data_IF_222374727981
#
_entry.id   IF_222374727981
#
_cell.length_a   1.000
_cell.length_b   1.000
_cell.length_c   1.000
_cell.angle_alpha   90.00
_cell.angle_beta   90.00
_cell.angle_gamma   90.00
#
_symmetry.space_group_name_H-M   'P 1'
#
loop_
_entity.id
_entity.type
_entity.pdbx_description
1 polymer ?
#
# COMPACT_ATOMS: atom_id res chain seq x y z
N UNK A 1 4.44 -17.07 -35.84
CA UNK A 1 4.56 -17.08 -33.92
C UNK A 1 6.03 -17.86 -33.56
N UNK A 2 6.72 -17.22 -33.25
CA UNK A 2 7.52 -18.65 -32.95
C UNK A 2 7.57 -18.57 -31.17
N UNK A 3 7.44 -19.44 -30.84
CA UNK A 3 7.36 -20.46 -29.74
C UNK A 3 8.11 -19.35 -28.54
N UNK A 4 7.36 -18.92 -27.75
CA UNK A 4 7.81 -17.96 -26.56
C UNK A 4 8.70 -18.72 -25.65
N UNK A 5 10.08 -18.33 -25.90
CA UNK A 5 11.36 -19.05 -25.54
C UNK A 5 10.85 -18.83 -23.20
N UNK A 6 10.31 -19.99 -23.18
CA UNK A 6 10.39 -20.25 -21.78
C UNK A 6 11.91 -19.73 -20.99
N UNK A 7 11.86 -18.78 -20.35
CA UNK A 7 13.09 -18.49 -19.12
C UNK A 7 12.68 -19.49 -18.17
N UNK A 8 13.45 -20.72 -17.66
CA UNK A 8 13.34 -21.40 -16.79
C UNK A 8 13.85 -20.68 -15.51
N UNK A 9 12.94 -20.76 -13.89
CA UNK A 9 13.11 -20.07 -12.92
C UNK A 9 14.61 -20.11 -12.09
N UNK A 10 14.94 -21.19 -12.44
CA UNK A 10 16.85 -20.82 -12.51
C UNK A 10 17.69 -19.82 -13.01
N UNK A 11 16.71 -19.52 -14.10
CA UNK A 11 17.92 -18.62 -14.64
C UNK A 11 17.76 -17.15 -13.73
N UNK A 12 16.60 -17.06 -13.21
CA UNK A 12 16.31 -15.69 -12.72
C UNK A 12 15.75 -15.65 -11.38
N UNK A 13 16.08 -16.94 -10.19
CA UNK A 13 16.23 -16.77 -9.16
C UNK A 13 16.91 -18.49 -8.65
N UNK A 14 17.82 -17.87 -7.77
CA UNK A 14 19.12 -18.98 -7.01
C UNK A 14 18.57 -19.46 -5.93
N UNK A 15 17.29 -19.34 -5.16
CA UNK A 15 16.50 -20.14 -4.77
C UNK A 15 15.04 -19.65 -4.67
N UNK A 16 14.13 -20.53 -4.05
CA UNK A 16 12.53 -20.36 -3.52
C UNK A 16 12.84 -20.18 -2.18
N UNK A 17 12.13 -19.48 -1.06
CA UNK A 17 11.93 -19.82 0.12
C UNK A 17 10.28 -19.70 0.15
N UNK A 18 9.73 -20.75 0.47
CA UNK A 18 8.36 -20.56 1.23
C UNK A 18 8.20 -20.34 2.25
N UNK A 19 7.27 -19.35 2.83
CA UNK A 19 6.96 -18.86 4.31
C UNK A 19 5.53 -19.25 4.32
N UNK A 20 5.15 -20.23 5.60
CA UNK A 20 3.78 -20.40 5.65
C UNK A 20 3.39 -19.23 7.26
N UNK A 21 2.62 -18.21 6.75
CA UNK A 21 2.13 -17.44 8.35
C UNK A 21 0.80 -18.19 8.70
N UNK A 22 1.20 -17.87 10.39
CA UNK A 22 0.73 -18.53 11.17
C UNK A 22 0.02 -17.31 11.75
N UNK A 23 -1.10 -17.64 12.35
CA UNK A 23 -1.94 -16.79 13.29
C UNK A 23 -2.94 -17.57 13.95
N UNK A 24 -2.75 -16.97 15.13
CA UNK A 24 -3.90 -17.64 16.19
C UNK A 24 -4.72 -18.34 16.33
N UNK A 25 -5.27 -18.91 17.31
CA UNK A 25 -6.28 -19.91 17.28
C UNK A 25 -7.18 -18.73 17.60
N UNK A 26 -8.76 -18.71 16.73
CA UNK A 26 -9.51 -17.69 16.87
C UNK A 26 -9.06 -16.57 16.20
N UNK A 27 -8.49 -16.16 15.11
CA UNK A 27 -8.07 -14.94 14.38
C UNK A 27 -8.36 -15.65 12.54
N UNK A 28 -8.97 -15.46 11.99
CA UNK A 28 -8.78 -15.85 10.32
C UNK A 28 -8.09 -14.72 9.92
N UNK A 29 -7.36 -15.00 8.63
CA UNK A 29 -7.56 -14.36 7.66
C UNK A 29 -8.30 -14.50 6.14
N UNK A 30 -8.72 -13.15 6.27
CA UNK A 30 -10.12 -13.08 4.98
C UNK A 30 -9.29 -12.91 3.74
N UNK A 31 -9.67 -11.63 2.84
CA UNK A 31 -8.74 -11.60 1.64
C UNK A 31 -7.83 -10.36 2.06
N UNK A 32 -7.07 -11.22 1.86
CA UNK A 32 -5.75 -10.42 1.41
C UNK A 32 -5.37 -9.66 0.39
N UNK A 33 -5.06 -8.28 0.60
CA UNK A 33 -5.44 -7.41 -1.28
C UNK A 33 -3.88 -7.58 -1.21
N UNK A 34 -2.92 -7.29 -0.49
CA UNK A 34 -1.44 -6.57 -0.27
C UNK A 34 -0.45 -7.77 0.79
N UNK A 35 0.51 -8.39 0.35
CA UNK A 35 1.81 -8.66 1.43
C UNK A 35 3.01 -7.58 1.19
N UNK A 36 3.41 -6.80 2.04
CA UNK A 36 4.54 -5.94 2.16
C UNK A 36 5.66 -6.69 3.02
N UNK A 37 6.81 -6.79 1.82
CA UNK A 37 7.59 -7.50 2.60
C UNK A 37 8.61 -6.22 3.01
N UNK A 38 9.35 -6.45 4.24
CA UNK A 38 9.96 -5.42 4.67
C UNK A 38 11.50 -5.82 5.23
N UNK A 39 12.26 -5.49 5.68
CA UNK A 39 13.66 -5.89 6.15
C UNK A 39 13.11 -6.59 7.62
N UNK A 40 12.17 -6.80 8.71
CA UNK A 40 12.15 -7.23 9.39
C UNK A 40 10.84 -7.89 9.14
N UNK A 41 10.11 -7.60 9.11
CA UNK A 41 8.69 -7.73 9.29
C UNK A 41 7.66 -8.18 8.18
N UNK A 42 6.58 -8.81 7.71
CA UNK A 42 5.75 -9.06 6.71
C UNK A 42 4.62 -8.69 6.81
N UNK A 43 3.82 -7.96 6.50
CA UNK A 43 2.97 -7.32 6.50
C UNK A 43 1.68 -7.64 5.68
N UNK A 44 0.72 -8.50 6.48
CA UNK A 44 -0.57 -8.59 5.23
C UNK A 44 -1.83 -8.34 5.74
N UNK A 45 -2.33 -7.27 4.97
CA UNK A 45 -3.33 -6.00 4.48
C UNK A 45 -4.88 -7.17 4.20
N UNK A 46 -5.62 -7.42 5.29
CA UNK A 46 -6.92 -8.26 5.01
C UNK A 46 -7.79 -7.05 4.91
N UNK A 47 -8.24 -6.55 3.28
CA UNK A 47 -9.35 -5.45 3.35
C UNK A 47 -11.35 -6.03 3.75
N UNK A 48 -10.99 -7.47 3.74
CA UNK A 48 -12.21 -7.95 4.53
C UNK A 48 -12.68 -7.60 6.08
N UNK A 49 -11.62 -8.17 6.85
CA UNK A 49 -11.79 -7.48 8.41
C UNK A 49 -11.11 -6.12 8.41
N UNK A 50 -10.52 -5.57 7.94
CA UNK A 50 -9.93 -4.15 8.03
C UNK A 50 -8.57 -4.17 8.87
N UNK A 51 -7.72 -5.43 8.79
CA UNK A 51 -7.15 -5.12 9.69
C UNK A 51 -5.49 -5.93 8.71
N UNK A 52 -4.49 -5.50 9.71
CA UNK A 52 -3.03 -5.50 9.21
C UNK A 52 -2.36 -5.93 11.00
N UNK A 53 -2.02 -8.24 9.37
CA UNK A 53 -1.20 -8.47 10.41
C UNK A 53 0.05 -8.20 10.39
N UNK A 54 1.07 -8.51 11.06
CA UNK A 54 2.27 -7.98 10.96
C UNK A 54 3.27 -9.37 11.78
N UNK A 55 3.50 -9.75 10.75
CA UNK A 55 4.05 -11.66 10.97
C UNK A 55 6.31 -10.96 11.10
N UNK A 56 6.83 -11.93 11.69
CA UNK A 56 8.07 -11.89 11.70
C UNK A 56 8.54 -13.04 10.47
N UNK A 57 9.83 -13.07 10.25
CA UNK A 57 10.20 -13.54 8.94
C UNK A 57 10.46 -15.04 8.96
N UNK A 58 10.13 -15.40 10.19
CA UNK A 58 9.80 -17.20 10.00
C UNK A 58 8.16 -17.29 9.87
N UNK A 59 7.51 -15.89 9.74
CA UNK A 59 6.04 -16.29 9.29
C UNK A 59 4.78 -16.06 10.82
N UNK A 60 5.48 -15.67 11.86
CA UNK A 60 4.91 -15.89 13.16
C UNK A 60 4.18 -14.64 13.29
N UNK A 61 2.83 -14.94 13.65
CA UNK A 61 2.00 -13.71 14.23
C UNK A 61 2.89 -12.64 15.22
N UNK A 62 3.35 -11.81 15.08
CA UNK A 62 3.95 -10.72 16.05
C UNK A 62 2.51 -9.95 16.71
N UNK A 63 1.78 -9.44 15.83
CA UNK A 63 0.83 -8.10 16.35
C UNK A 63 0.12 -8.04 14.94
N UNK A 64 -1.52 -7.57 15.62
CA UNK A 64 -2.12 -7.23 14.54
C UNK A 64 -2.88 -5.76 15.23
N UNK A 65 -2.83 -5.02 13.90
CA UNK A 65 -3.37 -3.59 13.73
C UNK A 65 -4.89 -3.72 13.64
N UNK A 66 -6.25 -3.28 14.05
CA UNK A 66 -7.74 -3.69 14.56
C UNK A 66 -7.84 -2.33 14.94
N UNK A 67 -7.78 -1.08 14.28
CA UNK A 67 -8.21 -0.07 14.56
C UNK A 67 -9.57 0.58 14.05
N UNK A 68 -10.34 -0.07 13.38
CA UNK A 68 -11.91 0.12 13.16
C UNK A 68 -12.67 0.93 13.47
N UNK A 69 -12.65 2.25 13.48
CA UNK A 69 -14.31 3.05 13.86
C UNK A 69 -14.05 4.14 13.05
N UNK A 70 -14.18 5.25 14.50
CA UNK A 70 -14.87 7.05 13.68
C UNK A 70 -14.15 7.61 14.44
N UNK A 71 -13.05 6.99 15.55
CA UNK A 71 -13.07 7.73 16.53
C UNK A 71 -11.44 8.70 16.36
N UNK A 72 -10.65 9.43 17.08
CA UNK A 72 -9.06 9.56 16.33
C UNK A 72 -8.51 8.69 16.55
N UNK A 73 -7.74 8.52 15.61
CA UNK A 73 -7.09 7.87 15.05
C UNK A 73 -7.14 6.11 14.78
N UNK A 74 -8.57 6.50 14.34
CA UNK A 74 -9.35 5.01 13.98
C UNK A 74 -9.50 5.21 12.19
N UNK A 75 -10.10 3.84 11.92
CA UNK A 75 -10.17 4.34 10.42
C UNK A 75 -11.48 3.80 10.33
N UNK A 76 -11.95 3.98 9.29
CA UNK A 76 -13.56 3.86 8.48
C UNK A 76 -13.14 2.75 7.63
N UNK A 77 -11.79 2.29 6.63
CA UNK A 77 -11.59 1.54 5.59
C UNK A 77 -10.48 1.64 5.19
N UNK A 78 -9.55 0.63 5.24
CA UNK A 78 -7.95 0.53 5.02
C UNK A 78 -8.03 0.57 3.63
N UNK A 79 -7.34 1.93 2.94
CA UNK A 79 -6.72 2.41 2.12
C UNK A 79 -5.61 1.80 1.67
N UNK A 80 -4.56 2.12 0.30
CA UNK A 80 -3.12 2.15 0.42
C UNK A 80 -2.57 2.28 1.99
N UNK A 81 -1.41 1.21 1.75
CA UNK A 81 -0.67 0.79 3.22
C UNK A 81 0.95 1.46 2.84
N UNK A 82 1.85 2.07 3.61
CA UNK A 82 2.93 2.35 3.32
C UNK A 82 3.74 1.92 5.06
N UNK A 83 4.42 1.12 4.53
CA UNK A 83 5.55 1.05 5.34
C UNK A 83 6.83 1.71 5.47
N UNK A 84 7.83 2.42 6.41
CA UNK A 84 8.55 3.48 6.07
C UNK A 84 9.92 2.48 5.46
N UNK A 85 11.10 3.15 5.51
CA UNK A 85 12.34 2.13 5.08
C UNK A 85 12.75 1.48 6.30
N UNK A 86 12.91 1.65 7.19
CA UNK A 86 13.75 1.82 8.58
C UNK A 86 12.37 0.76 9.34
N UNK A 87 11.54 0.47 9.29
CA UNK A 87 9.86 -0.03 9.86
C UNK A 87 9.90 0.85 11.21
N UNK A 88 9.91 1.84 11.56
CA UNK A 88 9.73 2.35 12.46
C UNK A 88 7.98 2.90 12.44
N UNK A 89 7.06 3.28 11.29
CA UNK A 89 5.88 3.66 11.40
C UNK A 89 4.90 3.02 10.35
N UNK A 90 3.80 2.35 10.03
CA UNK A 90 2.42 2.77 9.31
C UNK A 90 1.93 3.58 9.01
N UNK A 91 1.60 4.29 8.21
CA UNK A 91 0.79 5.03 7.28
C UNK A 91 0.00 3.89 6.62
N UNK A 92 -1.56 4.56 6.89
CA UNK A 92 -2.73 3.63 6.32
C UNK A 92 -3.68 5.08 5.52
N UNK A 93 -3.85 5.09 4.31
CA UNK A 93 -4.57 6.15 3.78
C UNK A 93 -6.24 5.63 4.25
N UNK A 94 -7.10 6.71 4.93
CA UNK A 94 -8.01 6.30 5.51
C UNK A 94 -9.38 7.00 4.30
N UNK A 95 -10.40 6.83 4.06
CA UNK A 95 -11.75 6.77 3.20
C UNK A 95 -12.41 7.27 4.02
N UNK A 96 -12.88 8.75 4.66
CA UNK A 96 -14.07 8.80 5.44
C UNK A 96 -14.83 9.98 4.94
N UNK A 97 -16.16 9.80 4.85
CA UNK A 97 -16.76 11.06 4.10
C UNK A 97 -16.76 11.46 2.96
N UNK A 98 -15.58 10.82 1.89
CA UNK A 98 -15.75 11.59 0.58
C UNK A 98 -14.38 11.94 0.71
N UNK A 99 -13.79 11.85 1.86
CA UNK A 99 -12.15 12.67 2.22
C UNK A 99 -11.07 11.74 2.26
N UNK A 100 -10.06 11.60 1.92
CA UNK A 100 -8.72 11.08 2.00
C UNK A 100 -8.03 11.70 2.96
N UNK A 101 -7.52 10.77 3.97
CA UNK A 101 -6.40 11.29 4.66
C UNK A 101 -5.25 9.80 5.33
N UNK A 102 -4.06 10.45 5.17
CA UNK A 102 -3.26 9.68 5.55
C UNK A 102 -3.15 9.38 7.50
N UNK A 103 -3.58 8.59 8.32
CA UNK A 103 -3.40 7.83 9.54
C UNK A 103 -1.84 7.30 9.59
N UNK A 104 -1.25 8.10 10.63
CA UNK A 104 0.26 7.55 10.83
C UNK A 104 0.30 6.74 12.42
N UNK A 105 0.94 5.58 12.45
CA UNK A 105 1.17 4.87 13.80
C UNK A 105 2.52 4.54 13.80
N UNK A 106 2.87 4.19 14.93
CA UNK A 106 4.09 3.22 15.08
C UNK A 106 4.12 2.23 14.97
N UNK A 107 5.24 1.68 14.51
CA UNK A 107 5.02 0.57 14.18
C UNK A 107 5.23 -0.59 15.64
N UNK A 108 4.49 -1.68 15.24
CA UNK A 108 3.97 -2.89 16.24
C UNK A 108 3.23 -2.47 17.58
N UNK A 109 3.30 -1.18 18.21
CA UNK A 109 2.84 -0.61 19.38
C UNK A 109 1.33 -0.05 18.69
N UNK A 110 1.11 0.32 17.45
CA UNK A 110 0.22 0.69 16.94
C UNK A 110 -0.38 2.23 17.54
N UNK A 111 0.38 2.88 18.58
CA UNK A 111 0.03 4.16 18.71
C UNK A 111 0.08 5.19 17.89
N UNK A 112 -1.48 5.40 17.63
CA UNK A 112 -1.48 7.01 16.99
C UNK A 112 -0.69 7.99 17.02
N UNK A 113 0.39 8.69 16.47
CA UNK A 113 1.16 9.49 16.26
C UNK A 113 0.11 10.39 15.67
N UNK A 114 -0.20 10.13 14.61
CA UNK A 114 -0.80 12.08 13.56
C UNK A 114 -0.94 12.51 12.40
N UNK A 115 -2.65 12.84 12.08
CA UNK A 115 -2.13 12.90 10.64
C UNK A 115 -2.24 14.19 9.81
N UNK A 116 -1.24 14.67 8.93
CA UNK A 116 -0.80 15.92 8.38
C UNK A 116 -0.35 15.71 7.03
N UNK A 117 -0.72 14.93 6.70
CA UNK A 117 -0.72 15.14 4.92
C UNK A 117 -1.97 14.90 4.52
N UNK A 118 -2.88 15.77 3.75
CA UNK A 118 -3.64 15.16 2.79
C UNK A 118 -3.14 13.52 1.74
N UNK A 119 -4.04 12.97 1.65
CA UNK A 119 -3.82 11.90 0.25
C UNK A 119 -4.03 12.97 -1.04
N UNK A 120 -3.47 12.59 -2.26
CA UNK A 120 -3.53 13.10 -3.63
C UNK A 120 -4.69 12.32 -3.81
N UNK A 121 -5.70 13.30 -4.30
CA UNK A 121 -7.00 13.09 -5.20
C UNK A 121 -6.85 12.78 -6.61
N UNK A 122 -6.32 11.37 -6.68
CA UNK A 122 -6.11 10.67 -7.41
C UNK A 122 -6.23 9.41 -7.85
N UNK A 123 -7.40 9.22 -8.45
CA UNK A 123 -7.69 7.54 -8.90
C UNK A 123 -6.42 6.71 -9.78
N UNK A 124 -6.65 5.66 -8.90
CA UNK A 124 -5.50 4.85 -9.77
C UNK A 124 -5.73 3.32 -9.29
N UNK A 125 -5.00 3.05 -10.39
CA UNK A 125 -4.91 1.02 -10.00
C UNK A 125 -4.15 0.42 -9.19
N UNK A 126 -2.87 1.23 -8.84
CA UNK A 126 -1.99 1.34 -7.59
C UNK A 126 -0.88 2.31 -7.24
N UNK A 127 -0.78 2.10 -6.41
CA UNK A 127 0.34 3.42 -5.35
C UNK A 127 1.03 2.54 -4.70
N UNK A 128 2.20 3.02 -4.99
CA UNK A 128 3.78 2.95 -4.31
C UNK A 128 4.03 4.30 -3.40
N UNK A 129 5.10 4.30 -1.98
CA UNK A 129 5.56 5.81 -1.73
C UNK A 129 6.87 5.23 -1.62
N UNK A 130 7.52 6.02 -2.01
CA UNK A 130 9.29 5.35 -2.09
C UNK A 130 9.88 7.08 -1.86
N UNK A 131 10.76 7.43 -0.42
CA UNK A 131 11.55 8.77 -0.33
C UNK A 131 11.10 10.05 -0.69
N UNK A 132 9.42 9.43 0.35
CA UNK A 132 8.65 10.77 0.44
C UNK A 132 7.92 10.93 -0.88
N UNK A 133 7.95 10.29 -1.88
CA UNK A 133 7.13 10.76 -3.64
C UNK A 133 6.15 9.45 -3.29
N UNK A 134 4.65 9.76 -3.74
CA UNK A 134 4.05 8.91 -4.21
C UNK A 134 3.72 8.41 -5.58
N UNK A 135 3.82 7.33 -6.27
CA UNK A 135 4.02 7.10 -7.30
C UNK A 135 2.26 6.22 -7.97
N UNK A 136 1.59 7.00 -8.41
CA UNK A 136 0.23 6.09 -8.86
C UNK A 136 0.21 5.72 -10.11
N UNK A 137 0.38 4.51 -10.23
CA UNK A 137 -0.40 3.96 -11.84
C UNK A 137 -1.88 3.97 -12.32
N UNK A 138 -2.02 4.64 -12.71
CA UNK A 138 -3.55 5.29 -13.16
C UNK A 138 -3.84 4.84 -14.62
N UNK A 139 -3.10 4.10 -15.13
CA UNK A 139 -3.23 3.31 -16.36
C UNK A 139 -5.04 3.14 -17.09
N UNK A 140 -5.42 3.92 -18.07
CA UNK A 140 -6.91 3.70 -18.35
C UNK A 140 -7.54 4.04 -17.24
N UNK A 141 -7.14 5.36 -16.65
CA UNK A 141 -8.17 6.25 -15.45
C UNK A 141 -7.97 7.23 -15.74
N UNK A 142 -8.86 8.03 -16.47
CA UNK A 142 -8.80 9.48 -16.43
C UNK A 142 -9.41 10.31 -14.95
N UNK A 143 -8.00 11.07 -14.86
CA UNK A 143 -7.78 12.27 -13.39
C UNK A 143 -7.64 13.00 -13.90
N UNK A 144 -8.34 14.20 -13.47
CA UNK A 144 -8.42 15.98 -13.34
C UNK A 144 -6.76 16.29 -12.26
N UNK A 145 -5.93 16.81 -12.86
CA UNK A 145 -4.82 17.10 -12.44
C UNK A 145 -4.29 18.72 -12.67
N UNK A 146 -4.25 19.29 -11.75
CA UNK A 146 -3.93 21.14 -12.07
C UNK A 146 -4.37 21.09 -13.38
N UNK A 147 -5.38 21.02 -13.23
CA UNK A 147 -6.80 22.23 -14.55
C UNK A 147 -5.85 21.57 -15.77
N UNK A 148 -6.17 19.99 -15.70
CA UNK A 148 -5.67 19.18 -17.09
C UNK A 148 -6.26 18.09 -16.74
N UNK A 149 -7.16 17.24 -17.73
CA UNK A 149 -7.42 16.07 -17.94
C UNK A 149 -5.82 15.24 -18.09
N UNK A 150 -5.86 13.91 -17.65
CA UNK A 150 -4.74 13.24 -17.84
C UNK A 150 -5.29 11.78 -17.50
N UNK A 151 -4.68 10.85 -18.32
CA UNK A 151 -4.90 9.12 -18.39
C UNK A 151 -3.77 8.51 -18.91
N UNK A 152 -2.69 9.24 -18.65
CA UNK A 152 -1.40 9.01 -18.48
C UNK A 152 -0.96 7.69 -17.60
N UNK A 153 0.20 7.27 -17.85
CA UNK A 153 0.39 5.58 -17.19
C UNK A 153 0.78 5.09 -15.46
N UNK A 154 1.53 7.05 -15.74
CA UNK A 154 2.62 7.18 -14.60
C UNK A 154 1.80 8.11 -13.86
N UNK A 155 1.61 8.63 -12.90
CA UNK A 155 1.99 10.11 -12.00
C UNK A 155 2.74 9.69 -10.62
N UNK A 156 3.28 10.79 -10.72
CA UNK A 156 4.22 11.16 -9.48
C UNK A 156 3.81 12.42 -8.48
N UNK A 157 3.82 12.36 -7.44
CA UNK A 157 3.22 13.31 -6.63
C UNK A 157 3.92 13.50 -5.48
N UNK A 158 4.78 14.45 -5.04
CA UNK A 158 4.87 14.75 -2.99
C UNK A 158 4.16 14.89 -2.39
N UNK A 159 4.35 15.32 -1.24
CA UNK A 159 3.70 15.53 -0.28
C UNK A 159 3.13 16.99 -0.18
N UNK A 160 3.43 18.07 -1.36
CA UNK A 160 2.75 19.53 -0.84
C UNK A 160 1.99 19.36 -2.49
N UNK A 161 1.92 18.07 -3.19
CA UNK A 161 0.31 18.07 -4.21
C UNK A 161 1.38 18.61 -5.52
N UNK A 162 2.74 18.56 -5.70
CA UNK A 162 3.53 18.93 -7.03
C UNK A 162 2.97 17.32 -7.85
N UNK A 163 2.24 17.66 -9.07
CA UNK A 163 2.33 16.50 -10.02
C UNK A 163 3.49 16.50 -10.55
N UNK A 164 3.97 15.16 -11.45
CA UNK A 164 4.50 14.89 -12.41
C UNK A 164 4.00 13.79 -13.12
N UNK A 165 3.26 14.20 -14.48
CA UNK A 165 3.16 12.69 -15.24
C UNK A 165 4.23 12.53 -15.84
N UNK A 166 4.67 11.03 -15.99
CA UNK A 166 5.10 10.72 -17.14
C UNK A 166 4.66 9.38 -17.67
N UNK A 167 5.07 9.06 -18.87
CA UNK A 167 4.21 8.26 -19.92
C UNK A 167 2.88 8.82 -20.40
N UNK A 168 2.91 9.90 -20.32
CA UNK A 168 1.53 10.31 -20.80
C UNK A 168 1.71 10.23 -22.83
N UNK A 169 0.92 9.24 -22.37
CA UNK A 169 0.09 8.63 -24.16
C UNK A 169 -0.85 9.62 -24.44
N UNK A 170 -0.26 10.22 -25.35
CA UNK A 170 -0.92 11.07 -26.12
C UNK A 170 -1.49 10.32 -27.38
N UNK A 171 -3.18 10.53 -27.13
CA UNK A 171 -4.31 9.87 -27.66
C UNK A 171 -3.68 10.56 -29.23
N UNK A 172 -3.34 9.83 -30.14
CA UNK A 172 -3.36 9.94 -31.54
C UNK A 172 -4.55 9.66 -32.42
#
# INVERSE_FOLDING_TARGET
MEADEFIPLSEIADSIKCIKLQIDSGDVMGRIREIIIKKKYIYAVDISQQVIFVFNKEGLLVTKLNKKGRGPGEYSRIGPVFIDDDESYIEIVNYTGGKQSILRYKNLSFDYINTTLSYPDISANSVKRHKGLFYFAIQQIDNHINDKDTNGDLVICDSENNFKVLFDKKIK
#
